data_IF_886332069347
#
_entry.id   IF_886332069347
#
_cell.length_a   1.000
_cell.length_b   1.000
_cell.length_c   1.000
_cell.angle_alpha   90.00
_cell.angle_beta   90.00
_cell.angle_gamma   90.00
#
_symmetry.space_group_name_H-M   'P 1'
#
loop_
_entity.id
_entity.type
_entity.pdbx_description
1 polymer ?
#
# COMPACT_ATOMS: atom_id res chain seq x y z
N UNK A 1 38.24 -18.50 20.45
CA UNK A 1 36.72 -18.69 19.42
C UNK A 1 35.93 -17.46 20.01
N UNK A 2 36.03 -16.18 19.25
CA UNK A 2 34.90 -15.40 19.37
C UNK A 2 34.03 -16.03 18.39
N UNK A 3 32.25 -15.77 19.01
CA UNK A 3 31.55 -16.48 18.47
C UNK A 3 30.86 -15.09 18.26
N UNK A 4 30.98 -14.56 16.79
CA UNK A 4 30.27 -13.38 15.84
C UNK A 4 28.47 -14.22 15.95
N UNK A 5 27.78 -13.37 16.68
CA UNK A 5 26.60 -13.14 17.05
C UNK A 5 25.98 -12.74 15.68
N UNK A 6 25.85 -13.06 14.75
CA UNK A 6 24.94 -12.23 13.70
C UNK A 6 23.73 -11.99 14.15
N UNK A 7 23.35 -10.68 14.71
CA UNK A 7 21.70 -10.33 14.90
C UNK A 7 20.88 -10.29 13.75
N UNK A 8 20.16 -11.21 12.99
CA UNK A 8 19.83 -11.01 12.15
C UNK A 8 18.48 -9.86 12.69
N UNK A 9 18.88 -8.31 12.40
CA UNK A 9 18.02 -7.60 12.70
C UNK A 9 16.71 -7.57 11.50
N UNK A 10 16.04 -8.42 11.74
CA UNK A 10 14.68 -8.47 11.56
C UNK A 10 14.18 -6.80 11.11
N UNK A 11 14.18 -6.48 9.82
CA UNK A 11 13.81 -5.00 9.67
C UNK A 11 12.15 -5.14 9.78
N UNK A 12 11.45 -5.57 10.41
CA UNK A 12 10.02 -5.18 10.83
C UNK A 12 9.53 -3.90 9.51
N UNK A 13 9.38 -4.08 8.33
CA UNK A 13 9.30 -3.25 7.58
C UNK A 13 7.69 -2.44 8.64
N UNK A 14 8.06 -1.40 9.17
CA UNK A 14 6.91 -0.91 10.08
C UNK A 14 6.29 -0.17 8.87
N UNK A 15 4.67 -0.34 8.92
CA UNK A 15 3.62 0.27 7.89
C UNK A 15 2.75 0.94 9.00
N UNK A 16 3.04 2.14 9.29
CA UNK A 16 2.49 3.11 8.86
C UNK A 16 1.08 3.33 8.71
N UNK A 17 0.01 3.85 9.49
CA UNK A 17 -1.26 4.14 8.75
C UNK A 17 -1.63 5.14 7.64
N UNK A 18 -1.71 5.75 6.78
CA UNK A 18 -2.17 6.57 5.92
C UNK A 18 -3.57 7.14 5.68
N UNK A 19 -4.15 6.32 4.71
CA UNK A 19 -5.71 6.99 4.92
C UNK A 19 -6.43 5.59 4.71
N UNK A 20 -7.54 5.79 5.02
CA UNK A 20 -9.08 5.10 4.46
C UNK A 20 -10.09 5.57 3.96
N UNK A 21 -10.59 4.73 2.77
CA UNK A 21 -11.49 5.19 1.85
C UNK A 21 -12.03 4.33 1.06
N UNK A 22 -12.89 5.08 -0.23
CA UNK A 22 -13.22 3.88 -1.13
C UNK A 22 -12.43 4.49 -2.44
N UNK A 23 -11.86 3.00 -3.29
CA UNK A 23 -11.17 3.49 -4.47
C UNK A 23 -12.14 4.13 -5.52
N UNK A 24 -12.33 4.58 -6.16
CA UNK A 24 -13.41 5.34 -7.17
C UNK A 24 -12.12 5.36 -8.34
N UNK A 25 -11.08 5.16 -8.44
CA UNK A 25 -10.19 5.50 -10.05
C UNK A 25 -9.27 4.43 -9.71
N UNK A 26 -9.06 3.83 -10.84
CA UNK A 26 -7.57 3.35 -11.22
C UNK A 26 -6.98 3.63 -12.48
N UNK A 27 -5.49 3.33 -12.22
CA UNK A 27 -4.70 3.71 -13.03
C UNK A 27 -3.08 2.50 -12.94
N UNK A 28 -3.30 1.86 -14.32
CA UNK A 28 -2.06 0.72 -14.27
C UNK A 28 -1.55 1.50 -15.53
N UNK A 29 0.24 0.86 -15.02
CA UNK A 29 1.13 1.01 -16.26
C UNK A 29 2.01 -0.12 -16.03
N UNK A 30 3.27 -0.51 -16.36
CA UNK A 30 4.00 -0.95 -16.72
C UNK A 30 4.49 -1.22 -15.84
N UNK A 31 4.66 -0.70 -14.47
CA UNK A 31 6.00 -0.26 -13.75
C UNK A 31 5.28 -0.18 -12.31
N UNK A 32 4.26 0.58 -12.80
CA UNK A 32 3.03 1.04 -11.33
C UNK A 32 1.36 1.12 -11.30
N UNK A 33 1.10 0.89 -10.65
CA UNK A 33 -0.58 0.72 -10.42
C UNK A 33 -1.01 2.03 -9.02
N UNK A 34 -1.83 2.71 -9.87
CA UNK A 34 -1.88 3.90 -8.86
C UNK A 34 -3.99 4.07 -8.58
N UNK A 35 -3.96 3.75 -7.30
CA UNK A 35 -5.70 4.34 -6.89
C UNK A 35 -6.11 5.65 -6.29
N UNK A 36 -6.88 6.47 -6.98
CA UNK A 36 -7.48 7.16 -6.39
C UNK A 36 -8.33 7.05 -5.21
N UNK A 37 -8.34 7.06 -4.19
CA UNK A 37 -8.54 6.57 -2.70
C UNK A 37 -9.63 8.06 -2.17
N UNK A 38 -11.10 7.92 -2.49
CA UNK A 38 -11.67 9.38 -1.70
C UNK A 38 -11.56 8.78 -0.31
N UNK A 39 -10.88 9.80 0.70
CA UNK A 39 -10.50 9.25 1.82
C UNK A 39 -11.63 9.80 2.93
N UNK A 40 -11.93 8.79 4.13
CA UNK A 40 -12.82 9.10 4.92
C UNK A 40 -12.52 9.40 6.15
N UNK A 41 -10.66 8.69 6.51
CA UNK A 41 -9.96 8.96 7.83
C UNK A 41 -8.76 9.17 6.91
N UNK A 42 -8.00 10.00 7.47
CA UNK A 42 -6.28 9.97 7.15
C UNK A 42 -5.75 10.91 6.58
N UNK A 43 -5.29 10.49 5.96
CA UNK A 43 -4.91 11.75 4.82
C UNK A 43 -5.62 11.80 3.54
N UNK A 44 -5.71 12.92 2.98
CA UNK A 44 -7.00 13.63 2.37
C UNK A 44 -6.96 12.56 0.74
N UNK A 45 -7.81 12.68 -0.04
CA UNK A 45 -8.64 12.13 -0.98
C UNK A 45 -7.39 12.74 -2.26
N UNK A 46 -6.69 11.81 -2.78
CA UNK A 46 -5.56 11.88 -3.40
C UNK A 46 -5.24 10.64 -4.47
N UNK A 47 -4.75 10.65 -5.21
CA UNK A 47 -4.08 9.32 -6.23
C UNK A 47 -2.53 9.17 -4.81
N UNK A 48 -3.04 7.57 -4.87
CA UNK A 48 -2.01 7.09 -4.20
C UNK A 48 -1.38 5.48 -5.07
N UNK A 49 0.02 5.65 -5.19
CA UNK A 49 0.65 4.35 -5.67
C UNK A 49 1.45 3.76 -5.40
N UNK A 50 1.98 2.50 -5.96
CA UNK A 50 2.84 1.24 -5.72
C UNK A 50 3.73 0.78 -7.10
N UNK A 51 5.22 0.72 -6.91
CA UNK A 51 5.85 0.11 -7.81
C UNK A 51 5.97 -1.01 -7.92
N UNK A 52 6.16 -1.62 -9.02
CA UNK A 52 6.33 -3.12 -9.01
C UNK A 52 8.00 -3.65 -8.35
N UNK A 53 8.92 -2.64 -8.58
CA UNK A 53 9.74 -3.41 -7.98
C UNK A 53 10.28 -2.99 -6.43
N UNK A 54 8.88 -2.45 -5.64
CA UNK A 54 8.92 -2.46 -4.12
C UNK A 54 8.47 -3.53 -3.61
N UNK A 55 7.56 -4.45 -3.98
CA UNK A 55 7.08 -5.51 -3.72
C UNK A 55 7.30 -6.99 -4.82
N UNK A 56 7.74 -6.96 -5.76
CA UNK A 56 7.82 -7.72 -6.71
C UNK A 56 6.65 -8.53 -7.55
N UNK A 57 6.88 -8.91 -8.16
CA UNK A 57 6.09 -9.06 -9.21
C UNK A 57 4.69 -9.98 -9.09
N UNK A 58 5.05 -10.81 -8.08
CA UNK A 58 3.47 -11.60 -7.36
C UNK A 58 2.94 -11.01 -6.79
N UNK A 59 3.69 -10.41 -5.39
CA UNK A 59 2.77 -9.50 -4.28
C UNK A 59 2.28 -8.36 -4.84
N UNK A 60 2.68 -7.34 -6.25
CA UNK A 60 2.44 -6.51 -6.57
C UNK A 60 0.79 -6.50 -7.68
N UNK A 61 0.99 -8.04 -7.94
CA UNK A 61 -0.25 -8.54 -8.88
C UNK A 61 -1.69 -9.01 -8.26
N UNK A 62 -1.05 -9.47 -6.79
CA UNK A 62 -2.07 -9.38 -5.69
C UNK A 62 -2.73 -8.74 -4.60
N UNK A 63 -1.88 -7.40 -4.99
CA UNK A 63 -1.93 -6.10 -4.49
C UNK A 63 -3.13 -5.59 -5.43
N UNK A 64 -2.79 -5.78 -6.87
CA UNK A 64 -3.60 -5.03 -7.81
C UNK A 64 -5.43 -5.49 -7.33
N UNK A 65 -5.10 -7.18 -7.98
CA UNK A 65 -6.07 -8.13 -7.95
C UNK A 65 -6.86 -7.65 -6.82
N UNK A 66 -6.65 -7.23 -5.04
CA UNK A 66 -7.28 -6.68 -4.27
C UNK A 66 -8.10 -5.56 -4.62
N UNK A 67 -7.17 -4.52 -4.88
CA UNK A 67 -7.94 -3.38 -5.33
C UNK A 67 -8.85 -3.34 -6.10
N UNK A 68 -8.82 -3.84 -7.07
CA UNK A 68 -9.29 -3.51 -8.33
C UNK A 68 -11.16 -4.77 -7.41
N UNK A 69 -10.79 -6.05 -6.57
CA UNK A 69 -12.24 -6.60 -6.39
C UNK A 69 -12.91 -5.78 -5.35
N UNK A 70 -12.10 -4.91 -4.52
CA UNK A 70 -12.55 -3.43 -3.28
C UNK A 70 -13.50 -2.84 -4.10
N UNK A 71 -12.68 -2.32 -5.81
CA UNK A 71 -13.87 -0.93 -6.33
C UNK A 71 -14.56 -1.70 -6.95
N UNK A 72 -15.11 -2.76 -7.25
CA UNK A 72 -15.87 -3.88 -8.20
C UNK A 72 -17.00 -3.90 -6.99
N UNK A 73 -16.89 -4.34 -5.84
CA UNK A 73 -17.71 -4.46 -4.55
C UNK A 73 -17.96 -3.14 -3.68
N UNK A 74 -17.68 -1.95 -4.42
CA UNK A 74 -17.62 -1.11 -2.90
C UNK A 74 -17.26 -0.46 -1.95
N UNK A 75 -16.76 -1.41 -1.50
CA UNK A 75 -15.71 -1.87 0.46
C UNK A 75 -14.69 -0.45 0.00
N UNK A 76 -14.63 -0.40 1.32
CA UNK A 76 -13.39 0.59 1.94
C UNK A 76 -11.77 -0.16 2.07
N UNK A 77 -11.22 0.86 1.57
CA UNK A 77 -9.97 -0.01 2.17
C UNK A 77 -8.93 0.78 2.93
N UNK A 78 -7.34 0.50 3.38
CA UNK A 78 -6.83 1.34 3.78
C UNK A 78 -5.47 1.09 3.40
N UNK A 79 -5.13 2.42 3.35
CA UNK A 79 -3.52 2.20 2.76
C UNK A 79 -2.25 2.44 3.72
N UNK A 80 -1.14 1.22 3.49
CA UNK A 80 -0.45 1.74 4.70
C UNK A 80 1.26 2.16 4.05
N UNK A 81 1.91 2.73 4.71
CA UNK A 81 3.41 3.16 3.51
C UNK A 81 4.19 3.21 5.20
N UNK A 82 5.86 3.16 4.87
CA UNK A 82 6.81 3.06 5.93
C UNK A 82 6.80 4.50 6.64
N UNK A 83 5.57 5.54 6.20
CA UNK A 83 5.86 6.92 6.87
C UNK A 83 4.52 7.36 6.42
N UNK A 84 3.62 7.67 7.33
CA UNK A 84 2.46 8.74 7.47
C UNK A 84 2.44 9.64 7.23
N UNK A 85 3.32 10.11 6.25
CA UNK A 85 3.66 11.85 5.68
C UNK A 85 2.60 12.23 4.50
N UNK A 86 1.62 12.72 4.81
CA UNK A 86 0.60 13.36 3.68
C UNK A 86 0.85 13.62 2.32
N UNK A 87 1.99 14.24 2.13
CA UNK A 87 2.90 14.48 0.92
C UNK A 87 3.35 13.28 0.42
N UNK A 88 3.94 12.38 0.82
CA UNK A 88 3.81 11.26 0.19
C UNK A 88 2.65 10.24 -0.24
N UNK A 89 2.97 10.21 -0.99
CA UNK A 89 1.98 9.26 -2.24
C UNK A 89 2.04 7.50 -2.64
N UNK A 90 3.32 7.55 -1.94
CA UNK A 90 3.34 5.95 -2.33
C UNK A 90 2.55 5.15 -1.04
N UNK A 91 2.05 4.15 -1.14
CA UNK A 91 2.14 3.04 -0.09
C UNK A 91 2.58 1.29 -0.91
N UNK A 92 2.79 0.76 0.45
CA UNK A 92 3.55 -1.00 0.83
C UNK A 92 2.81 -1.45 0.90
N UNK A 93 1.19 -1.56 1.60
CA UNK A 93 0.57 -2.33 1.54
C UNK A 93 -0.68 -1.93 2.06
N UNK A 94 -2.07 -2.66 1.65
CA UNK A 94 -3.22 -2.60 1.50
C UNK A 94 -4.11 -3.42 2.29
N UNK A 95 -5.40 -2.89 2.83
CA UNK A 95 -6.00 -4.20 4.08
C UNK A 95 -7.55 -3.75 3.60
N UNK A 96 -7.97 -4.57 3.83
CA UNK A 96 -9.71 -4.31 3.42
C UNK A 96 -10.67 -4.10 4.76
N UNK A 97 -11.33 -2.65 4.73
CA UNK A 97 -11.74 -2.46 5.95
C UNK A 97 -13.38 -3.42 5.86
N UNK A 98 -14.02 -4.24 7.11
CA UNK A 98 -15.00 -5.11 7.42
C UNK A 98 -16.14 -3.49 7.17
#
# INVERSE_FOLDING_TARGET
MALFLFAMVSTSTHADFVATGKVTKFHMSTDNFAIFLSSTRGCPSNWYYVYKNDLGIVAWKMMFDLALSVYENGRTLSIFHTTSDCNEKRFTAIDTVN
#
